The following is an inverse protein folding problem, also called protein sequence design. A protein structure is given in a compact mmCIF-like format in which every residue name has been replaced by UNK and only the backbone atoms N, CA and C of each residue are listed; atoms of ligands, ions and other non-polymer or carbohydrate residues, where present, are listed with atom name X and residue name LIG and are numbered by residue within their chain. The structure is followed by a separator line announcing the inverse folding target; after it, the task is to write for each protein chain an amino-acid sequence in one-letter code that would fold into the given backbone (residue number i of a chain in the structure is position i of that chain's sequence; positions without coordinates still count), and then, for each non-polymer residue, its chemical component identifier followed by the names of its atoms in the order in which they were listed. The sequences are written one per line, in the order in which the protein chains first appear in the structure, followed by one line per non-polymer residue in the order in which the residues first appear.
data_IF_039775243598
#
_entry.id   IF_039775243598
#
_cell.length_a   1.000
_cell.length_b   1.000
_cell.length_c   1.000
_cell.angle_alpha   90.00
_cell.angle_beta   90.00
_cell.angle_gamma   90.00
#
_symmetry.space_group_name_H-M   'P 1'
#
loop_
_entity.id
_entity.type
_entity.pdbx_description
1 polymer ?
#
# COMPACT_ATOMS: atom_id res chain seq x y z
N UNK A 1 -1.18 -50.51 -2.36
CA UNK A 1 -1.79 -49.31 -1.28
C UNK A 1 -2.73 -48.75 -2.00
N UNK A 2 -3.65 -48.77 -2.37
CA UNK A 2 -4.99 -48.26 -3.35
C UNK A 2 -4.92 -46.84 -2.72
N UNK A 3 -4.54 -46.13 -3.56
CA UNK A 3 -4.51 -44.59 -4.04
C UNK A 3 -5.70 -44.16 -4.01
N UNK A 4 -6.99 -45.23 -4.72
CA UNK A 4 -8.04 -44.38 -5.19
C UNK A 4 -8.71 -43.12 -4.26
N UNK A 5 -9.01 -43.64 -2.76
CA UNK A 5 -9.51 -42.75 -1.95
C UNK A 5 -8.80 -41.81 -1.58
N UNK A 6 -7.47 -41.65 -1.39
CA UNK A 6 -6.59 -40.31 -1.26
C UNK A 6 -7.32 -39.16 -2.61
N UNK A 7 -6.96 -39.98 -3.94
CA UNK A 7 -7.18 -39.00 -5.13
C UNK A 7 -8.45 -38.30 -5.23
N UNK A 8 -9.67 -39.48 -4.78
CA UNK A 8 -10.94 -38.41 -4.78
C UNK A 8 -11.29 -37.74 -3.93
N UNK A 9 -10.46 -37.75 -2.45
CA UNK A 9 -11.21 -36.76 -1.49
C UNK A 9 -10.00 -35.76 -1.56
N UNK A 10 -9.06 -35.60 -2.46
CA UNK A 10 -8.46 -34.04 -2.93
C UNK A 10 -9.10 -33.69 -4.06
N UNK A 11 -9.78 -34.29 -5.11
CA UNK A 11 -10.69 -33.98 -6.24
C UNK A 11 -11.84 -33.17 -5.57
N UNK A 12 -12.37 -33.89 -4.64
CA UNK A 12 -13.58 -33.46 -4.53
C UNK A 12 -13.38 -32.31 -3.96
N UNK A 13 -12.17 -31.90 -2.54
CA UNK A 13 -12.13 -30.71 -2.04
C UNK A 13 -11.62 -29.57 -2.72
N UNK A 14 -10.86 -30.12 -4.29
CA UNK A 14 -10.44 -28.81 -5.29
C UNK A 14 -11.54 -28.48 -6.67
N UNK A 15 -12.87 -29.41 -5.90
CA UNK A 15 -14.32 -29.14 -6.94
C UNK A 15 -14.64 -28.11 -6.26
N UNK A 16 -14.97 -28.58 -4.27
CA UNK A 16 -15.89 -27.75 -3.56
C UNK A 16 -14.90 -26.15 -3.64
N UNK A 17 -13.74 -25.89 -3.45
CA UNK A 17 -12.82 -24.88 -3.59
C UNK A 17 -13.46 -23.83 -5.19
N UNK A 18 -13.28 -24.70 -5.96
CA UNK A 18 -13.65 -23.98 -7.16
C UNK A 18 -15.17 -23.56 -7.24
N UNK A 19 -15.48 -24.37 -6.78
CA UNK A 19 -17.31 -23.95 -6.59
C UNK A 19 -17.32 -22.88 -6.21
N UNK A 20 -16.86 -22.59 -4.93
CA UNK A 20 -17.09 -21.97 -3.82
C UNK A 20 -16.30 -20.52 -4.24
N UNK A 21 -15.42 -20.16 -5.26
CA UNK A 21 -14.73 -19.49 -5.88
C UNK A 21 -16.00 -18.80 -7.14
N UNK A 22 -16.42 -19.63 -7.71
CA UNK A 22 -17.51 -19.24 -8.78
C UNK A 22 -18.88 -18.72 -8.15
N UNK A 23 -18.97 -18.99 -6.98
CA UNK A 23 -20.32 -18.91 -6.56
C UNK A 23 -19.98 -17.30 -5.62
N UNK A 24 -18.67 -17.29 -5.50
CA UNK A 24 -17.83 -15.85 -4.63
C UNK A 24 -18.35 -14.89 -5.67
N UNK A 25 -17.67 -15.12 -6.73
CA UNK A 25 -17.74 -14.25 -8.20
C UNK A 25 -18.80 -13.56 -8.66
N UNK A 26 -20.01 -14.27 -7.88
CA UNK A 26 -21.50 -14.07 -9.12
C UNK A 26 -22.23 -12.68 -8.22
N UNK A 27 -21.73 -11.83 -6.79
CA UNK A 27 -22.03 -10.69 -6.98
C UNK A 27 -22.12 -9.62 -7.67
N UNK A 28 -23.25 -9.20 -8.30
CA UNK A 28 -23.61 -7.99 -9.51
C UNK A 28 -22.82 -6.92 -8.75
N UNK A 29 -22.52 -6.88 -10.18
CA UNK A 29 -21.51 -5.23 -9.87
C UNK A 29 -22.56 -4.43 -9.23
N UNK A 30 -22.59 -3.39 -8.28
CA UNK A 30 -23.40 -2.21 -7.94
C UNK A 30 -22.89 -1.38 -8.76
N UNK A 31 -23.40 -0.72 -9.41
CA UNK A 31 -23.27 0.39 -10.24
C UNK A 31 -22.23 1.21 -9.84
N UNK A 32 -20.99 1.49 -10.18
CA UNK A 32 -19.85 2.34 -9.73
C UNK A 32 -20.28 3.35 -10.26
N UNK A 33 -20.77 4.36 -8.82
CA UNK A 33 -21.06 5.92 -8.68
C UNK A 33 -19.94 6.21 -9.45
N UNK A 34 -20.37 6.89 -10.45
CA UNK A 34 -19.39 8.30 -11.10
C UNK A 34 -18.77 8.98 -10.26
N UNK A 35 -18.47 8.76 -9.25
CA UNK A 35 -17.69 9.61 -8.09
C UNK A 35 -16.19 9.35 -8.49
N UNK A 36 -15.45 10.61 -8.25
CA UNK A 36 -14.23 10.67 -7.82
C UNK A 36 -13.82 9.65 -6.55
N UNK A 37 -13.13 8.53 -6.45
CA UNK A 37 -12.78 8.14 -5.53
C UNK A 37 -11.49 8.92 -4.57
N UNK A 38 -12.46 9.04 -3.32
CA UNK A 38 -11.27 9.64 -2.21
C UNK A 38 -9.63 9.15 -2.52
N UNK A 39 -9.15 10.31 -1.91
CA UNK A 39 -7.37 10.17 -2.43
C UNK A 39 -7.18 9.14 -1.48
N UNK A 40 -7.47 9.08 -0.05
CA UNK A 40 -6.89 8.37 0.96
C UNK A 40 -7.67 6.63 0.25
N UNK A 41 -8.83 5.83 -0.42
CA UNK A 41 -8.86 4.66 -0.87
C UNK A 41 -7.80 4.75 -2.10
N UNK A 42 -7.57 5.85 -2.80
CA UNK A 42 -6.73 5.35 -4.15
C UNK A 42 -5.64 4.83 -3.74
N UNK A 43 -4.94 5.87 -2.50
CA UNK A 43 -3.95 5.34 -1.94
C UNK A 43 -3.41 4.10 -1.89
N UNK A 44 -4.46 3.59 -0.20
CA UNK A 44 -4.64 2.51 0.07
C UNK A 44 -4.34 1.20 -1.04
N UNK A 45 -5.54 1.38 -1.96
CA UNK A 45 -5.53 0.46 -3.24
C UNK A 45 -4.35 0.61 -4.36
N UNK A 46 -3.28 1.50 -4.00
CA UNK A 46 -2.17 1.58 -4.52
C UNK A 46 -1.15 0.69 -3.90
N UNK A 47 -1.24 0.16 -2.86
CA UNK A 47 -0.84 -0.82 -1.47
C UNK A 47 0.42 0.45 -0.46
N UNK A 48 -0.08 1.73 -0.60
CA UNK A 48 0.75 2.87 0.58
C UNK A 48 0.83 2.62 1.92
N UNK A 49 1.47 3.36 2.77
CA UNK A 49 1.60 2.52 3.99
C UNK A 49 0.55 3.58 4.15
N UNK A 50 0.10 2.85 5.71
CA UNK A 50 -1.28 3.21 6.64
C UNK A 50 -0.67 4.15 7.55
N UNK A 51 -0.20 4.91 7.34
CA UNK A 51 0.55 6.70 8.17
C UNK A 51 0.52 7.27 6.28
N UNK A 52 0.68 6.98 5.25
CA UNK A 52 1.01 7.44 4.00
C UNK A 52 -1.21 7.73 3.92
N UNK A 53 -1.80 6.87 3.82
CA UNK A 53 -3.10 6.89 3.91
C UNK A 53 -3.72 7.74 4.79
N UNK A 54 -3.32 7.77 5.89
CA UNK A 54 -4.02 8.29 6.59
C UNK A 54 -3.13 10.17 6.77
N UNK A 55 -2.34 10.46 6.32
CA UNK A 55 -1.76 11.32 5.50
C UNK A 55 -2.73 12.02 4.19
N UNK A 56 -3.00 11.38 3.26
CA UNK A 56 -3.47 11.51 2.62
C UNK A 56 -4.89 11.63 3.14
N UNK A 57 -5.49 11.27 3.82
CA UNK A 57 -6.80 11.49 4.76
C UNK A 57 -6.99 12.96 5.36
N UNK A 58 -5.79 13.01 5.70
CA UNK A 58 -5.94 14.61 6.53
C UNK A 58 -5.51 15.65 5.45
N UNK A 59 -5.18 15.33 4.25
CA UNK A 59 -5.16 16.65 3.20
C UNK A 59 -6.12 16.48 2.49
N UNK A 60 -6.88 15.66 2.31
CA UNK A 60 -8.48 15.45 1.41
C UNK A 60 -9.38 16.37 2.58
N UNK A 61 -9.70 16.48 3.84
CA UNK A 61 -9.68 16.86 4.99
C UNK A 61 -9.61 18.09 5.04
N UNK A 62 -7.76 18.96 4.89
CA UNK A 62 -7.49 19.93 4.50
C UNK A 62 -8.05 20.64 3.22
N UNK A 63 -8.08 20.23 2.33
CA UNK A 63 -8.92 20.76 1.27
C UNK A 63 -10.49 20.44 1.25
N UNK A 64 -11.14 20.15 2.35
CA UNK A 64 -12.15 20.52 2.12
C UNK A 64 -12.24 21.24 3.44
N UNK A 65 -11.17 22.00 3.64
CA UNK A 65 -10.89 22.94 4.97
C UNK A 65 -11.92 22.63 6.17
N UNK A 66 -12.20 21.28 6.93
CA UNK A 66 -11.81 20.54 7.90
C UNK A 66 -11.08 20.48 8.98
N UNK A 67 -9.57 20.72 8.19
CA UNK A 67 -8.73 20.94 9.04
C UNK A 67 -7.55 22.68 8.29
N UNK A 68 -6.77 22.69 8.98
CA UNK A 68 -6.24 24.17 8.49
C UNK A 68 -4.28 23.68 8.58
N UNK A 69 -3.73 23.28 7.36
CA UNK A 69 -2.24 22.77 7.72
C UNK A 69 -1.56 24.19 7.13
N UNK A 70 -0.77 24.56 8.09
CA UNK A 70 0.26 25.85 7.60
C UNK A 70 1.74 25.41 8.06
N UNK A 71 1.92 25.22 7.40
CA UNK A 71 3.89 24.77 7.54
C UNK A 71 3.48 23.36 7.88
N UNK A 72 4.19 22.70 9.56
CA UNK A 72 3.86 21.75 9.50
C UNK A 72 3.03 21.37 10.69
N UNK A 73 2.13 22.56 10.91
CA UNK A 73 0.86 22.66 12.09
C UNK A 73 0.22 22.45 11.10
N UNK A 74 -1.07 22.06 11.95
CA UNK A 74 -2.89 21.45 11.95
C UNK A 74 -3.15 21.70 13.20
N UNK A 75 -4.45 22.68 12.41
CA UNK A 75 -5.30 23.49 13.18
C UNK A 75 -6.78 22.90 13.07
N UNK A 76 -7.62 22.70 13.65
CA UNK A 76 -9.20 22.27 13.11
C UNK A 76 -10.36 23.61 12.78
N UNK A 77 -10.40 22.85 11.80
CA UNK A 77 -11.64 24.21 11.11
C UNK A 77 -12.66 23.88 12.46
N UNK A 78 -13.47 25.27 12.68
CA UNK A 78 -15.21 24.83 12.46
C UNK A 78 -16.00 23.95 12.16
N UNK A 79 -16.96 23.26 12.68
CA UNK A 79 -17.85 22.64 12.39
C UNK A 79 -18.56 22.57 11.11
N UNK A 80 -18.24 21.92 9.83
CA UNK A 80 -19.16 22.18 8.77
C UNK A 80 -20.44 20.46 8.76
N UNK A 81 -21.50 21.25 7.85
CA UNK A 81 -23.02 20.49 7.76
C UNK A 81 -22.37 19.54 6.59
N UNK A 82 -20.96 19.11 5.84
CA UNK A 82 -21.03 18.50 5.11
C UNK A 82 -20.72 16.79 5.86
N UNK A 83 -21.65 16.06 5.14
CA UNK A 83 -21.73 14.32 6.02
C UNK A 83 -19.98 13.53 5.98
N UNK A 84 -19.23 13.68 6.71
CA UNK A 84 -18.12 12.54 7.14
C UNK A 84 -18.41 11.26 6.50
N UNK A 85 -17.33 10.49 5.71
CA UNK A 85 -17.24 9.41 5.98
C UNK A 85 -16.62 8.54 7.21
N UNK A 86 -16.97 7.59 7.35
CA UNK A 86 -16.59 7.04 8.46
C UNK A 86 -15.08 7.13 9.14
N UNK A 87 -14.18 6.50 7.91
CA UNK A 87 -12.54 7.07 8.30
C UNK A 87 -12.43 8.66 8.76
N UNK A 88 -12.80 9.44 8.00
CA UNK A 88 -12.95 10.83 8.08
C UNK A 88 -13.31 11.08 9.43
N UNK A 89 -14.13 10.98 10.14
CA UNK A 89 -14.73 10.98 11.47
C UNK A 89 -13.76 10.54 12.29
N UNK A 90 -12.88 9.40 12.40
CA UNK A 90 -11.98 8.56 12.66
C UNK A 90 -11.05 9.50 13.16
N UNK A 91 -10.23 9.95 11.97
CA UNK A 91 -8.87 10.97 11.45
C UNK A 91 -9.51 12.25 12.62
N UNK A 92 -10.57 13.00 12.38
CA UNK A 92 -11.24 14.18 13.26
C UNK A 92 -11.06 13.76 14.67
N UNK A 93 -11.67 12.83 14.91
CA UNK A 93 -11.95 12.46 16.58
C UNK A 93 -10.28 12.20 17.09
N UNK A 94 -9.45 11.72 16.19
CA UNK A 94 -8.09 11.18 16.98
C UNK A 94 -7.63 12.40 16.93
N UNK A 95 -7.49 13.44 16.08
CA UNK A 95 -6.94 14.95 15.69
C UNK A 95 -7.25 15.62 16.75
N UNK A 96 -8.77 16.07 16.90
CA UNK A 96 -9.36 16.70 18.24
C UNK A 96 -8.99 16.14 19.35
N UNK A 97 -8.60 14.85 19.51
CA UNK A 97 -8.23 14.27 21.00
C UNK A 97 -7.09 14.06 21.24
N UNK A 98 -5.61 14.53 20.31
CA UNK A 98 -4.65 14.86 20.57
C UNK A 98 -4.40 16.59 20.55
N UNK A 99 -5.10 16.93 20.10
CA UNK A 99 -5.45 18.81 20.29
C UNK A 99 -5.86 19.18 21.63
N UNK A 100 -6.36 18.51 22.09
CA UNK A 100 -6.84 18.94 23.74
C UNK A 100 -5.79 19.46 24.44
N UNK A 101 -6.46 21.01 24.52
CA UNK A 101 -5.82 22.12 25.36
C UNK A 101 -4.72 22.73 24.84
N UNK A 102 -4.66 22.46 23.00
CA UNK A 102 -3.66 23.32 22.59
C UNK A 102 -4.25 23.46 21.09
N UNK A 103 -4.36 24.96 20.55
CA UNK A 103 -4.75 25.25 19.58
C UNK A 103 -4.26 24.82 18.23
N UNK A 104 -2.90 24.21 18.18
CA UNK A 104 -2.35 23.25 17.38
C UNK A 104 -0.93 22.67 17.72
N UNK A 105 -1.09 21.71 16.98
CA UNK A 105 0.29 20.99 16.85
C UNK A 105 0.75 20.53 15.27
N UNK A 106 2.36 20.09 15.55
CA UNK A 106 2.64 19.15 14.27
C UNK A 106 1.90 18.31 14.07
N UNK A 107 1.76 17.79 12.81
CA UNK A 107 1.23 17.09 11.74
C UNK A 107 1.68 15.19 12.65
N UNK A 108 2.77 14.99 12.71
CA UNK A 108 3.29 13.90 13.00
C UNK A 108 2.86 13.55 14.73
N UNK A 109 2.83 14.33 15.62
CA UNK A 109 2.39 14.61 16.84
C UNK A 109 0.79 13.93 16.73
N UNK A 110 0.25 14.26 15.89
CA UNK A 110 -1.09 13.83 15.32
C UNK A 110 -1.32 12.10 14.87
N UNK A 111 -0.50 11.83 14.23
CA UNK A 111 -0.45 10.63 13.39
C UNK A 111 -0.73 9.59 14.54
N UNK A 112 -1.21 8.63 14.57
CA UNK A 112 -1.37 7.49 15.40
C UNK A 112 -0.37 6.30 14.86
N UNK A 113 -0.69 5.65 16.09
CA UNK A 113 0.74 4.51 15.88
C UNK A 113 0.25 3.41 14.87
N UNK A 114 0.87 3.19 14.42
CA UNK A 114 1.13 1.66 13.37
C UNK A 114 -0.15 0.53 13.35
N UNK A 115 -0.29 0.44 14.71
CA UNK A 115 -0.86 -1.04 15.33
C UNK A 115 -2.35 0.09 14.94
N UNK A 116 -2.70 1.33 15.85
CA UNK A 116 -4.03 1.76 15.57
C UNK A 116 -4.41 2.21 14.12
N UNK A 117 -3.78 2.36 13.75
CA UNK A 117 -3.65 2.78 12.14
C UNK A 117 -4.40 1.53 11.36
N UNK A 118 -3.38 0.37 11.70
CA UNK A 118 -3.64 -1.03 11.05
C UNK A 118 -5.37 -1.62 11.51
N UNK A 119 -5.16 -1.17 12.64
CA UNK A 119 -6.36 -2.04 13.18
C UNK A 119 -7.84 -1.49 12.94
N UNK A 120 -7.88 -0.26 13.10
CA UNK A 120 -9.14 0.79 13.24
C UNK A 120 -8.76 1.44 11.78
N UNK A 121 -8.09 2.31 11.53
CA UNK A 121 -8.49 3.25 10.43
C UNK A 121 -8.56 2.61 9.37
N UNK A 122 -7.71 1.58 8.50
CA UNK A 122 -7.32 1.01 7.45
C UNK A 122 -8.80 0.19 7.15
N UNK A 123 -9.35 -0.73 8.14
CA UNK A 123 -10.90 -1.02 7.95
C UNK A 123 -11.66 -0.44 7.56
N UNK A 124 -11.54 0.69 8.24
CA UNK A 124 -12.59 1.95 7.60
C UNK A 124 -12.72 2.59 6.12
N UNK A 125 -10.89 3.10 5.78
CA UNK A 125 -10.81 2.65 4.08
C UNK A 125 -11.28 2.15 3.33
N UNK A 126 -11.14 0.33 3.64
CA UNK A 126 -11.07 -0.36 3.06
C UNK A 126 -12.81 -0.62 2.70
N UNK A 127 -13.27 -0.43 4.26
CA UNK A 127 -14.83 -1.03 3.90
C UNK A 127 -15.70 0.13 2.86
N UNK A 128 -14.88 1.51 2.85
CA UNK A 128 -15.30 2.24 1.79
C UNK A 128 -15.27 2.56 0.63
N UNK A 129 -13.69 1.38 0.03
CA UNK A 129 -13.39 1.54 -1.38
C UNK A 129 -14.33 0.23 -1.97
N UNK A 130 -14.72 -0.45 -0.79
CA UNK A 130 -15.97 -1.47 -1.57
C UNK A 130 -17.18 -1.26 -1.56
N UNK A 131 -17.65 0.00 -0.48
CA UNK A 131 -18.98 0.41 -0.62
C UNK A 131 -18.56 1.24 -2.16
N UNK A 132 -17.84 1.66 -2.64
CA UNK A 132 -17.68 2.14 -3.72
C UNK A 132 -17.61 1.24 -4.81
N UNK A 133 -17.14 0.06 -4.63
CA UNK A 133 -16.78 -0.61 -5.53
C UNK A 133 -16.05 -0.68 -6.79
N UNK A 134 -14.79 -0.62 -5.18
CA UNK A 134 -13.34 -0.34 -6.10
C UNK A 134 -12.47 -1.27 -5.59
N UNK A 135 -12.92 -1.85 -4.44
CA UNK A 135 -12.23 -3.13 -4.09
C UNK A 135 -13.61 -4.25 -3.76
N UNK A 136 -13.25 -5.53 -3.84
CA UNK A 136 -14.01 -6.45 -3.35
C UNK A 136 -13.40 -7.30 -2.20
N UNK A 137 -14.78 -7.49 -1.47
CA UNK A 137 -13.98 -8.63 -0.09
C UNK A 137 -14.04 -10.34 -0.81
N UNK A 138 -12.67 -11.02 -1.05
CA UNK A 138 -12.78 -12.29 -1.67
C UNK A 138 -13.60 -13.47 -1.61
N UNK A 139 -13.87 -13.25 0.14
CA UNK A 139 -15.02 -13.48 0.83
C UNK A 139 -16.24 -13.00 1.26
N UNK A 140 -17.48 -12.94 1.16
CA UNK A 140 -18.76 -12.29 1.57
C UNK A 140 -18.39 -12.66 3.15
N UNK A 141 -18.36 -13.42 3.45
CA UNK A 141 -18.29 -13.99 5.50
C UNK A 141 -16.94 -15.12 5.45
N UNK A 142 -16.34 -14.45 6.30
CA UNK A 142 -14.89 -15.59 6.92
C UNK A 142 -15.82 -17.19 7.04
N UNK A 143 -16.85 -17.40 6.76
CA UNK A 143 -17.61 -18.66 7.33
C UNK A 143 -17.14 -19.80 5.81
N UNK A 144 -17.22 -19.35 4.59
CA UNK A 144 -16.63 -20.12 3.47
C UNK A 144 -15.04 -20.35 3.91
N UNK A 145 -14.12 -19.63 3.73
CA UNK A 145 -12.90 -19.73 3.87
C UNK A 145 -12.67 -20.69 5.28
N UNK A 146 -12.97 -20.80 6.36
CA UNK A 146 -13.43 -21.68 7.26
C UNK A 146 -13.53 -22.51 7.55
N UNK A 147 -14.77 -23.18 6.72
CA UNK A 147 -15.35 -24.35 6.30
C UNK A 147 -14.43 -25.11 5.21
N UNK A 148 -13.78 -24.55 4.16
CA UNK A 148 -12.98 -24.89 3.34
C UNK A 148 -11.77 -25.42 3.91
N UNK A 149 -11.19 -24.83 5.17
CA UNK A 149 -10.14 -25.03 5.29
C UNK A 149 -10.49 -26.15 6.07
N UNK A 150 -11.70 -26.43 7.60
CA UNK A 150 -12.08 -27.33 7.88
C UNK A 150 -12.01 -29.01 7.29
N UNK A 151 -13.06 -28.54 5.73
CA UNK A 151 -13.21 -29.69 5.40
C UNK A 151 -11.82 -29.99 4.80
N UNK A 152 -10.38 -29.53 4.15
CA UNK A 152 -8.99 -30.17 4.21
C UNK A 152 -8.58 -30.85 5.31
N UNK A 153 -9.23 -30.89 6.44
CA UNK A 153 -9.02 -32.08 7.14
C UNK A 153 -9.34 -33.91 6.92
N UNK A 154 -9.93 -33.74 5.78
CA UNK A 154 -10.37 -35.00 5.37
C UNK A 154 -9.64 -35.62 4.41
N UNK A 155 -9.09 -34.71 3.38
CA UNK A 155 -8.37 -35.77 2.73
C UNK A 155 -6.72 -35.35 3.13
N UNK A 156 -6.81 -34.80 3.72
CA UNK A 156 -5.67 -34.91 4.58
C UNK A 156 -5.84 -36.42 5.84
N UNK A 157 -6.40 -36.16 6.33
CA UNK A 157 -6.76 -38.04 7.44
C UNK A 157 -6.84 -39.08 6.70
N UNK A 158 -7.84 -39.25 5.23
CA UNK A 158 -7.92 -40.50 4.67
C UNK A 158 -6.54 -40.30 3.87
N UNK A 159 -5.72 -39.70 3.61
CA UNK A 159 -3.82 -39.86 3.32
C UNK A 159 -2.96 -40.29 4.10
N UNK A 160 -3.48 -40.01 5.40
CA UNK A 160 -2.51 -40.50 6.66
C UNK A 160 -2.66 -41.62 6.82
N UNK A 161 -3.85 -41.88 6.97
CA UNK A 161 -4.58 -43.26 7.21
C UNK A 161 -4.24 -44.65 6.40
N UNK A 162 -4.33 -44.04 4.86
CA UNK A 162 -3.74 -44.69 4.13
C UNK A 162 -2.34 -44.94 3.95
N UNK A 163 -1.44 -44.44 3.68
CA UNK A 163 -0.23 -44.19 3.41
C UNK A 163 0.67 -43.86 4.65
N UNK A 164 0.22 -43.84 5.76
CA UNK A 164 0.89 -43.15 7.41
C UNK A 164 1.86 -42.13 7.02
N UNK A 165 2.91 -41.86 8.03
CA UNK A 165 4.20 -40.47 7.63
C UNK A 165 5.21 -41.01 6.63
N UNK A 166 4.67 -42.20 6.01
CA UNK A 166 5.54 -42.42 4.40
C UNK A 166 5.49 -40.65 3.64
N UNK A 167 6.46 -40.64 2.56
CA UNK A 167 7.02 -39.46 1.96
C UNK A 167 5.01 -38.92 1.43
N UNK A 168 4.10 -39.40 0.99
CA UNK A 168 3.39 -39.14 0.90
C UNK A 168 2.32 -38.41 1.31
N UNK A 169 2.42 -39.15 2.78
CA UNK A 169 1.57 -38.44 4.18
C UNK A 169 2.07 -37.24 4.84
N UNK A 170 4.07 -36.84 3.71
CA UNK A 170 4.66 -35.73 4.93
C UNK A 170 4.13 -34.68 3.33
N UNK A 171 3.81 -35.00 2.49
CA UNK A 171 3.39 -33.74 1.32
C UNK A 171 1.76 -33.67 1.69
N UNK A 172 1.12 -34.67 1.66
CA UNK A 172 -0.56 -34.07 2.23
C UNK A 172 -0.41 -33.40 3.40
N UNK A 173 0.66 -33.69 4.27
CA UNK A 173 0.38 -32.63 5.55
C UNK A 173 0.91 -31.12 5.03
N UNK A 174 2.30 -31.34 4.25
CA UNK A 174 2.40 -29.67 3.94
C UNK A 174 1.83 -29.09 3.28
N UNK A 175 0.55 -29.94 2.47
CA UNK A 175 0.28 -28.94 1.09
C UNK A 175 -1.33 -28.19 2.22
N UNK A 176 -1.52 -29.51 3.05
CA UNK A 176 -3.07 -29.07 3.76
C UNK A 176 -2.52 -27.77 4.83
N UNK A 177 -1.32 -27.20 5.39
CA UNK A 177 -0.85 -26.89 6.11
C UNK A 177 -1.06 -25.43 5.03
N UNK A 178 0.21 -25.44 4.47
CA UNK A 178 0.03 -24.68 3.36
C UNK A 178 -1.44 -23.69 2.82
N UNK A 179 -2.04 -24.49 2.43
CA UNK A 179 -3.09 -24.39 1.78
C UNK A 179 -4.38 -23.81 2.84
N UNK A 180 -4.24 -24.06 4.57
CA UNK A 180 -5.46 -23.84 4.81
C UNK A 180 -5.11 -22.68 5.53
N UNK A 181 -3.63 -22.55 5.92
CA UNK A 181 -3.10 -21.27 5.87
C UNK A 181 -3.49 -19.63 5.47
N UNK A 182 -2.97 -20.70 3.36
CA UNK A 182 -3.36 -19.77 2.99
C UNK A 182 -4.52 -19.57 2.54
N UNK A 183 -5.73 -20.01 2.81
CA UNK A 183 -7.03 -20.21 2.39
C UNK A 183 -7.78 -18.99 3.98
N UNK A 184 -6.78 -18.94 5.19
CA UNK A 184 -7.58 -18.14 6.08
C UNK A 184 -6.99 -16.82 5.84
N UNK A 185 -5.24 -17.00 5.53
CA UNK A 185 -5.21 -15.61 5.57
C UNK A 185 -5.29 -14.66 4.05
N UNK A 186 -5.01 -15.85 2.53
CA UNK A 186 -6.39 -14.98 1.80
C UNK A 186 -7.31 -14.79 2.30
N UNK A 187 -8.59 -15.03 3.03
CA UNK A 187 -9.78 -15.01 3.21
C UNK A 187 -10.18 -13.33 4.17
N UNK A 188 -8.58 -12.75 4.61
CA UNK A 188 -8.60 -11.79 4.78
C UNK A 188 -8.56 -10.06 3.64
N UNK A 189 -8.20 -11.07 2.38
CA UNK A 189 -7.67 -10.09 1.49
C UNK A 189 -8.98 -9.65 0.40
N UNK A 190 -8.45 -8.55 -0.41
CA UNK A 190 -9.53 -7.63 -0.88
C UNK A 190 -8.96 -8.21 -2.75
N UNK A 191 -9.80 -7.62 -3.23
CA UNK A 191 -9.16 -7.89 -4.91
C UNK A 191 -9.44 -6.93 -5.40
N UNK A 192 -9.31 -6.08 -6.23
CA UNK A 192 -9.44 -4.70 -6.97
C UNK A 192 -10.10 -5.53 -8.16
N UNK A 193 -11.66 -4.46 -8.13
CA UNK A 193 -12.69 -4.73 -9.27
C UNK A 193 -11.66 -4.15 -10.62
N UNK A 194 -12.46 -4.18 -11.87
CA UNK A 194 -12.00 -3.48 -13.15
C UNK A 194 -11.65 -2.09 -12.68
N UNK A 195 -12.66 -1.18 -12.47
CA UNK A 195 -12.75 0.04 -11.66
C UNK A 195 -11.84 0.61 -10.89
N UNK A 196 -11.05 -0.34 -9.67
CA UNK A 196 -10.65 -0.29 -9.25
C UNK A 196 -9.20 0.09 -9.62
N UNK A 197 -8.78 -1.54 -10.56
CA UNK A 197 -7.92 -1.07 -11.51
C UNK A 197 -7.27 -0.09 -12.19
N UNK A 198 -8.49 0.34 -13.03
CA UNK A 198 -8.64 1.88 -13.87
C UNK A 198 -7.94 2.93 -12.97
N UNK A 199 -8.36 2.87 -11.75
CA UNK A 199 -8.15 3.91 -10.79
C UNK A 199 -7.17 4.19 -10.24
N UNK A 200 -6.36 2.98 -9.70
CA UNK A 200 -5.49 2.88 -9.05
C UNK A 200 -3.94 2.34 -10.55
N UNK A 201 -4.29 2.74 -11.82
CA UNK A 201 -3.65 1.99 -12.86
C UNK A 201 -2.61 2.80 -12.71
N UNK A 202 -1.34 2.13 -13.65
CA UNK A 202 0.06 2.43 -13.53
C UNK A 202 0.73 3.91 -13.68
N UNK A 203 -0.53 4.49 -14.91
CA UNK A 203 -0.34 5.64 -15.74
C UNK A 203 -1.06 7.21 -14.56
N UNK A 204 -1.78 6.69 -13.62
CA UNK A 204 -1.68 7.83 -12.82
C UNK A 204 -1.01 8.47 -11.71
N UNK A 205 -0.61 9.46 -11.64
CA UNK A 205 0.45 9.84 -10.98
C UNK A 205 -0.51 10.31 -9.46
N UNK A 206 0.20 10.02 -8.40
CA UNK A 206 -0.20 10.29 -7.50
C UNK A 206 -1.08 11.85 -6.73
N UNK A 207 -1.86 11.57 -6.38
CA UNK A 207 -2.75 12.85 -6.31
C UNK A 207 -1.97 14.59 -6.17
N UNK A 208 -0.54 14.19 -5.58
CA UNK A 208 0.11 15.28 -5.49
C UNK A 208 1.65 14.71 -5.68
N UNK A 209 2.41 14.48 -6.65
CA UNK A 209 3.76 14.11 -6.83
C UNK A 209 4.77 15.36 -6.18
N UNK A 210 4.60 16.49 -6.22
CA UNK A 210 5.26 17.96 -5.33
C UNK A 210 5.50 17.92 -4.26
N UNK A 211 4.39 17.26 -3.48
CA UNK A 211 4.70 17.30 -1.65
C UNK A 211 4.92 16.08 -0.96
N UNK A 212 5.81 16.00 0.02
CA UNK A 212 6.23 14.89 0.76
C UNK A 212 6.83 15.45 1.96
N UNK A 213 6.49 14.41 3.53
CA UNK A 213 6.50 15.12 4.35
C UNK A 213 7.76 14.61 5.10
N UNK A 214 9.10 14.97 5.52
CA UNK A 214 10.18 14.42 6.06
C UNK A 214 10.60 14.69 7.35
N UNK A 215 11.48 13.68 7.93
CA UNK A 215 11.78 14.10 8.99
C UNK A 215 13.43 14.91 8.67
N UNK A 216 13.51 15.83 9.06
CA UNK A 216 14.82 16.34 8.80
C UNK A 216 15.93 16.07 10.46
N UNK A 217 15.29 15.69 11.12
CA UNK A 217 15.73 15.61 12.60
C UNK A 217 15.82 17.27 13.28
N UNK A 218 15.18 17.75 12.57
CA UNK A 218 14.84 19.16 13.75
C UNK A 218 12.99 19.25 13.81
N UNK A 219 12.36 18.11 13.11
CA UNK A 219 11.06 18.51 12.95
C UNK A 219 10.44 17.62 11.25
N UNK A 220 9.07 17.85 11.10
CA UNK A 220 8.24 17.19 9.82
C UNK A 220 8.34 18.49 8.94
N UNK A 221 9.09 18.53 7.81
CA UNK A 221 8.26 19.48 6.65
C UNK A 221 7.68 19.22 5.47
N UNK A 222 6.67 20.01 5.18
CA UNK A 222 6.32 19.64 3.76
C UNK A 222 7.20 20.02 2.60
N UNK A 223 7.66 19.27 2.03
CA UNK A 223 9.00 19.35 1.08
C UNK A 223 8.98 18.95 -0.26
N UNK A 224 9.04 20.09 -1.20
CA UNK A 224 8.95 20.28 -2.87
C UNK A 224 8.94 19.12 -2.93
N UNK A 225 9.30 18.81 -3.68
CA UNK A 225 10.52 17.57 -4.82
C UNK A 225 10.70 18.37 -6.25
N UNK A 226 11.78 18.90 -6.51
CA UNK A 226 12.55 19.11 -7.53
C UNK A 226 12.85 17.82 -8.64
N UNK A 227 12.11 17.95 -9.62
CA UNK A 227 12.55 17.03 -11.24
C UNK A 227 13.62 16.69 -11.01
N UNK A 228 14.14 15.85 -11.40
CA UNK A 228 15.52 14.93 -11.79
C UNK A 228 15.91 16.17 -13.04
N UNK A 229 17.31 16.99 -12.44
CA UNK A 229 18.05 17.41 -13.49
C UNK A 229 17.60 19.06 -13.50
N UNK A 230 18.48 19.71 -12.57
CA UNK A 230 18.57 21.22 -12.91
C UNK A 230 20.01 21.50 -13.22
N UNK A 231 20.72 21.47 -14.45
CA UNK A 231 21.76 21.72 -15.04
C UNK A 231 22.76 22.55 -13.99
N UNK A 232 23.60 21.39 -13.06
CA UNK A 232 24.56 21.79 -12.24
C UNK A 232 25.72 21.86 -13.10
N UNK A 233 27.08 22.81 -13.28
CA UNK A 233 27.91 22.94 -14.03
C UNK A 233 29.19 21.80 -13.62
N UNK A 234 29.41 20.42 -13.97
CA UNK A 234 30.19 19.59 -13.57
C UNK A 234 30.04 18.05 -14.52
N UNK A 235 31.07 17.72 -14.68
CA UNK A 235 31.29 16.45 -15.62
C UNK A 235 31.13 15.49 -14.11
N UNK A 236 31.90 15.75 -13.56
CA UNK A 236 32.48 14.54 -12.49
C UNK A 236 30.90 14.17 -11.62
N UNK A 237 31.21 12.50 -11.30
CA UNK A 237 30.06 11.92 -10.48
C UNK A 237 30.09 12.52 -9.11
N UNK A 238 28.99 13.28 -8.95
CA UNK A 238 28.71 13.62 -7.37
C UNK A 238 27.93 12.40 -6.24
N UNK A 239 28.79 12.73 -5.10
CA UNK A 239 28.10 11.80 -4.03
C UNK A 239 27.04 12.94 -3.78
N UNK A 240 25.75 12.12 -3.12
CA UNK A 240 24.72 12.67 -2.29
C UNK A 240 24.20 12.02 -1.45
N UNK A 241 24.06 12.61 -0.13
CA UNK A 241 23.83 11.60 1.07
C UNK A 241 22.38 12.57 1.46
N UNK A 242 21.39 11.33 1.74
CA UNK A 242 20.55 11.96 2.37
C UNK A 242 18.65 11.26 2.98
N UNK A 243 17.77 11.23 3.48
CA UNK A 243 16.73 10.41 3.73
C UNK A 243 15.98 10.39 2.33
N UNK A 244 15.99 8.73 2.21
CA UNK A 244 14.67 8.95 1.41
C UNK A 244 13.21 9.09 1.42
N UNK A 245 12.43 9.77 0.10
CA UNK A 245 11.13 10.80 0.97
C UNK A 245 10.33 10.13 0.14
N UNK A 246 10.18 9.44 -0.92
CA UNK A 246 9.57 8.85 -1.86
C UNK A 246 9.76 7.99 -2.87
N UNK A 247 9.68 7.49 -3.55
CA UNK A 247 9.69 6.29 -4.56
C UNK A 247 8.27 6.61 -5.29
N UNK A 248 8.34 6.64 -6.96
CA UNK A 248 7.75 6.10 -7.79
C UNK A 248 8.10 5.86 -9.14
N UNK A 249 7.45 5.01 -10.15
CA UNK A 249 7.83 4.45 -11.69
C UNK A 249 6.78 5.51 -12.57
N UNK A 250 7.65 5.68 -13.51
CA UNK A 250 6.52 6.22 -14.84
C UNK A 250 6.86 4.90 -15.86
N UNK A 251 6.04 4.98 -16.53
CA UNK A 251 6.12 4.02 -17.52
C UNK A 251 6.04 4.70 -18.68
N UNK A 252 7.57 4.43 -19.63
CA UNK A 252 7.79 5.44 -20.92
C UNK A 252 7.27 4.55 -22.10
N UNK A 253 6.09 5.40 -22.32
CA UNK A 253 5.43 5.33 -23.52
C UNK A 253 6.17 5.78 -24.91
N UNK A 254 7.41 5.17 -25.19
CA UNK A 254 8.28 4.92 -26.33
C UNK A 254 7.36 4.98 -27.77
N UNK A 255 7.46 5.89 -27.94
CA UNK A 255 6.38 6.22 -29.66
C UNK A 255 7.28 5.09 -30.43
N UNK A 256 8.31 4.69 -30.77
CA UNK A 256 9.16 3.94 -31.54
C UNK A 256 9.50 2.58 -31.34
N UNK A 257 9.53 2.11 -30.05
CA UNK A 257 10.19 1.48 -29.99
C UNK A 257 9.22 -0.21 -28.98
N UNK A 258 9.19 -1.32 -29.62
CA UNK A 258 8.22 -2.26 -28.97
C UNK A 258 8.20 -2.85 -27.57
N UNK A 259 9.69 -2.14 -27.02
CA UNK A 259 9.57 -2.05 -25.25
C UNK A 259 9.27 -0.87 -24.81
N UNK A 260 8.24 -1.32 -23.54
CA UNK A 260 7.76 -0.95 -22.60
C UNK A 260 9.00 -0.48 -21.85
N UNK A 261 9.60 0.44 -21.59
CA UNK A 261 10.48 0.84 -20.40
C UNK A 261 10.14 1.04 -19.34
N UNK A 262 10.13 0.76 -17.79
CA UNK A 262 10.34 1.19 -16.80
C UNK A 262 10.79 2.28 -16.12
N UNK A 263 10.74 3.76 -15.64
CA UNK A 263 12.04 4.59 -15.24
C UNK A 263 11.58 4.95 -13.78
N UNK A 264 12.36 4.28 -13.04
CA UNK A 264 12.29 4.37 -11.32
C UNK A 264 12.61 5.89 -10.70
N UNK A 265 11.76 6.36 -9.95
CA UNK A 265 12.49 7.41 -9.60
C UNK A 265 12.90 7.02 -7.87
N UNK A 266 13.68 8.23 -7.56
CA UNK A 266 13.05 8.26 -5.55
C UNK A 266 13.74 9.55 -5.92
N UNK A 267 13.03 10.30 -4.25
CA UNK A 267 13.46 11.62 -3.73
C UNK A 267 14.34 11.62 -2.69
N UNK A 268 15.10 12.38 -2.80
CA UNK A 268 16.34 12.42 -1.27
C UNK A 268 16.08 13.84 -0.46
N UNK A 269 16.12 13.95 0.62
CA UNK A 269 16.18 15.16 1.05
C UNK A 269 17.63 14.92 2.20
N UNK A 270 18.37 16.18 1.84
CA UNK A 270 19.88 16.55 2.71
C UNK A 270 19.20 16.35 3.84
N UNK A 271 18.02 17.11 5.04
CA UNK A 271 17.50 17.83 5.70
C UNK A 271 18.61 18.99 6.07
N UNK A 272 18.40 19.45 5.40
CA UNK A 272 18.60 20.80 5.23
C UNK A 272 18.30 21.97 4.00
N UNK A 273 17.85 21.64 3.21
CA UNK A 273 17.23 21.60 2.07
C UNK A 273 15.89 21.78 2.07
N UNK A 274 15.15 23.47 1.84
CA UNK A 274 13.87 23.61 2.06
C UNK A 274 13.00 22.31 0.45
N UNK A 275 13.80 21.95 -0.18
CA UNK A 275 13.08 21.10 -1.15
C UNK A 275 13.91 19.55 -1.06
N UNK A 276 13.13 18.67 -1.53
CA UNK A 276 14.16 17.49 -1.77
C UNK A 276 14.43 17.14 -3.47
N UNK A 277 15.28 16.33 -3.83
CA UNK A 277 15.62 16.46 -4.91
C UNK A 277 15.64 14.83 -5.99
N UNK A 278 14.98 14.76 -7.00
CA UNK A 278 14.58 13.80 -7.31
C UNK A 278 15.89 12.91 -8.60
N UNK A 279 15.69 11.37 -8.05
CA UNK A 279 16.68 10.94 -8.98
C UNK A 279 16.14 9.62 -9.92
N UNK A 280 16.71 9.51 -10.95
CA UNK A 280 16.50 8.18 -11.82
C UNK A 280 17.00 7.15 -11.47
N UNK A 281 17.12 6.02 -10.83
CA UNK A 281 17.63 5.10 -10.08
C UNK A 281 17.32 3.61 -10.89
N UNK A 282 18.06 2.24 -10.69
CA UNK A 282 17.92 1.19 -11.59
C UNK A 282 16.51 0.53 -10.45
N UNK A 283 15.48 -0.75 -11.07
CA UNK A 283 15.04 -0.93 -10.59
C UNK A 283 15.39 -2.07 -9.61
N UNK A 284 16.48 -2.60 -9.48
CA UNK A 284 17.38 -3.54 -8.36
C UNK A 284 17.10 -2.80 -7.00
N UNK A 285 17.87 -1.17 -7.05
CA UNK A 285 17.93 -0.26 -6.33
C UNK A 285 16.51 0.57 -5.54
N UNK A 286 15.78 0.54 -6.66
CA UNK A 286 14.31 1.03 -6.37
C UNK A 286 13.88 -0.09 -5.40
N UNK A 287 13.66 -1.42 -5.03
CA UNK A 287 13.19 -2.01 -4.64
C UNK A 287 14.24 -1.93 -3.14
N UNK A 288 14.64 -2.05 -3.18
CA UNK A 288 16.01 -1.91 -2.05
C UNK A 288 16.03 -1.21 -0.97
N UNK A 289 15.53 0.19 -1.34
CA UNK A 289 15.59 1.59 -0.47
C UNK A 289 13.59 1.57 -0.67
N UNK A 290 13.66 2.30 0.91
CA UNK A 290 12.14 2.30 1.37
C UNK A 290 12.38 4.07 1.65
N UNK A 291 11.30 5.01 1.71
CA UNK A 291 11.10 5.92 2.64
C UNK A 291 11.71 6.14 3.67
N UNK A 292 11.84 6.98 4.26
CA UNK A 292 13.08 7.07 5.46
C UNK A 292 14.45 6.70 5.65
N UNK A 293 14.69 5.75 5.07
CA UNK A 293 15.92 5.27 4.73
C UNK A 293 17.03 6.27 4.58
N UNK A 294 18.32 6.24 5.28
CA UNK A 294 19.22 7.49 5.03
C UNK A 294 20.17 6.52 3.78
N UNK A 295 20.36 7.14 2.95
CA UNK A 295 21.14 6.73 1.69
C UNK A 295 22.80 7.79 1.27
N UNK A 296 23.30 7.14 1.21
CA UNK A 296 24.60 8.03 0.13
C UNK A 296 24.43 7.38 -1.29
N UNK A 297 24.65 8.18 -2.12
CA UNK A 297 24.29 7.73 -3.74
C UNK A 297 25.10 8.28 -4.35
N UNK A 298 26.04 7.77 -5.60
CA UNK A 298 26.82 8.00 -6.63
C UNK A 298 25.54 8.70 -7.48
N UNK A 299 25.67 9.61 -7.86
CA UNK A 299 25.18 10.38 -9.07
C UNK A 299 25.44 11.07 -10.33
N UNK A 300 24.87 10.99 -11.87
CA UNK A 300 25.45 12.02 -12.65
C UNK A 300 24.47 12.91 -12.38
N UNK A 301 25.49 14.08 -12.52
CA UNK A 301 24.42 15.44 -11.77
C UNK A 301 23.30 15.98 -13.58
N UNK A 302 24.20 15.92 -14.34
CA UNK A 302 22.91 16.00 -15.72
C UNK A 302 22.06 15.50 -15.72
N UNK A 303 22.02 14.39 -15.37
CA UNK A 303 20.77 13.18 -15.67
C UNK A 303 20.19 13.02 -14.40
N UNK A 304 20.45 13.40 -13.53
CA UNK A 304 20.12 13.14 -12.09
C UNK A 304 20.16 11.06 -11.87
N UNK A 305 20.78 10.70 -12.67
CA UNK A 305 21.09 9.25 -12.81
C UNK A 305 21.78 8.84 -11.61
N UNK A 306 21.05 7.87 -10.61
CA UNK A 306 21.86 6.99 -9.93
C UNK A 306 22.96 5.90 -10.51
N UNK A 307 23.97 5.76 -10.18
CA UNK A 307 25.00 4.90 -10.64
C UNK A 307 25.11 3.91 -9.90
N UNK A 308 25.04 4.38 -8.71
CA UNK A 308 25.77 3.24 -7.08
C UNK A 308 25.29 3.95 -5.92
N UNK A 309 24.51 3.01 -5.58
CA UNK A 309 24.42 3.01 -3.92
C UNK A 309 25.61 3.00 -2.73
N UNK A 310 26.37 3.52 -2.33
CA UNK A 310 27.22 3.62 -1.36
C UNK A 310 27.22 3.11 0.19
N UNK A 311 26.12 3.54 0.62
CA UNK A 311 25.59 2.86 1.75
C UNK A 311 24.44 3.34 2.05
N UNK A 312 23.50 2.76 3.00
CA UNK A 312 21.83 2.32 3.15
C UNK A 312 22.54 1.81 4.67
N UNK A 313 21.28 2.94 5.27
CA UNK A 313 20.94 2.49 6.75
C UNK A 313 19.30 2.54 7.01
N UNK A 314 18.87 1.61 7.08
CA UNK A 314 17.66 1.26 7.62
C UNK A 314 16.86 2.00 8.86
N UNK A 315 16.11 2.75 8.53
CA UNK A 315 15.30 3.14 9.86
C UNK A 315 13.92 2.28 10.24
N UNK A 316 14.50 1.75 11.04
CA UNK A 316 13.37 0.76 12.15
C UNK A 316 12.20 0.90 12.60
#
# INVERSE_FOLDING_TARGET
MDLAWPVIAWALWVAALAAAFKVSSRERPREASRYDAPVPVVELLRGMRTQEVFHAALFDLAGRGWVTVEGDRLTLAPPRREPLLPYERWVLDRVAARLRGRPQAPVMALTPEGTDLDGEFVPLVRQTAIDLGLARRRWPNMIVPLLLAAALVVPWYVTIATAGLSWPGMIATMVSFVAGVSLLMAGRGFLLTGTGREITGPDREPANPRQEWIYTGSGWHGVEIEPPGSPAPGSERQEVAGHIVKRWSVAEVDTDAMSSGRSYYVALHDGSSEKARSYVVKETLYHDVLPGDFVRLLVKPRTGKVVRLLAHERHW
#
